data_IF_677336096575
#
_entry.id   IF_677336096575
#
_cell.length_a   1.000
_cell.length_b   1.000
_cell.length_c   1.000
_cell.angle_alpha   90.00
_cell.angle_beta   90.00
_cell.angle_gamma   90.00
#
_symmetry.space_group_name_H-M   'P 1'
#
loop_
_entity.id
_entity.type
_entity.pdbx_description
1 polymer ?
#
# COMPACT_ATOMS: atom_id res chain seq x y z
N UNK A 1 -10.68 6.16 10.22
CA UNK A 1 -9.43 6.27 11.51
C UNK A 1 -10.26 5.35 12.18
N UNK A 2 -9.21 4.67 13.25
CA UNK A 2 -9.74 3.69 14.22
C UNK A 2 -9.85 3.80 15.71
N UNK A 3 -10.53 3.14 16.12
CA UNK A 3 -10.80 3.25 17.73
C UNK A 3 -11.04 2.04 18.66
N UNK A 4 -10.65 2.02 19.91
CA UNK A 4 -10.50 1.00 20.59
C UNK A 4 -11.49 0.65 21.71
N UNK A 5 -12.06 1.67 21.95
CA UNK A 5 -13.44 1.73 23.24
C UNK A 5 -14.33 2.57 22.34
N UNK A 6 -15.41 2.18 22.99
CA UNK A 6 -16.50 2.82 22.63
C UNK A 6 -16.76 4.65 22.53
N UNK A 7 -16.41 4.96 24.24
CA UNK A 7 -16.41 6.58 24.09
C UNK A 7 -15.45 7.85 23.20
N UNK A 8 -13.56 6.75 22.70
CA UNK A 8 -12.91 7.29 21.96
C UNK A 8 -13.59 7.13 20.70
N UNK A 9 -14.50 6.62 20.60
CA UNK A 9 -15.52 6.37 19.43
C UNK A 9 -16.00 7.24 18.85
N UNK A 10 -16.76 7.44 19.82
CA UNK A 10 -18.32 8.19 19.96
C UNK A 10 -17.86 9.51 20.01
N UNK A 11 -16.62 10.18 20.53
CA UNK A 11 -15.87 11.24 20.55
C UNK A 11 -15.45 11.33 19.00
N UNK A 12 -14.65 10.47 18.52
CA UNK A 12 -13.81 10.45 17.50
C UNK A 12 -14.72 10.98 16.25
N UNK A 13 -16.39 10.07 15.95
CA UNK A 13 -16.99 9.85 15.39
C UNK A 13 -17.89 11.37 15.29
N UNK A 14 -18.07 11.74 16.06
CA UNK A 14 -18.68 13.02 16.35
C UNK A 14 -18.08 14.38 15.53
N UNK A 15 -16.79 14.14 15.72
CA UNK A 15 -15.71 15.31 15.21
C UNK A 15 -15.68 14.96 13.93
N UNK A 16 -15.49 13.65 13.14
CA UNK A 16 -15.34 13.39 11.84
C UNK A 16 -16.47 13.32 11.18
N UNK A 17 -17.34 13.15 11.80
CA UNK A 17 -19.18 13.40 10.87
C UNK A 17 -19.08 15.12 10.63
N UNK A 18 -18.76 16.17 11.53
CA UNK A 18 -18.75 17.31 11.19
C UNK A 18 -17.75 17.81 9.80
N UNK A 19 -16.66 16.97 10.38
CA UNK A 19 -15.25 17.73 9.81
C UNK A 19 -15.29 17.23 8.09
N UNK A 20 -15.53 15.43 7.48
CA UNK A 20 -15.76 14.91 6.26
C UNK A 20 -16.77 13.89 6.00
N UNK A 21 -17.43 14.20 6.47
CA UNK A 21 -19.12 13.58 6.48
C UNK A 21 -18.95 12.03 7.33
N UNK A 22 -17.87 11.65 7.67
CA UNK A 22 -18.00 10.49 8.43
C UNK A 22 -17.91 9.02 8.79
N UNK A 23 -16.87 8.98 7.37
CA UNK A 23 -16.38 7.18 7.10
C UNK A 23 -15.34 6.75 8.25
N UNK A 24 -16.16 6.70 9.39
CA UNK A 24 -15.20 5.26 10.47
C UNK A 24 -15.52 3.99 10.59
N UNK A 25 -14.70 3.39 10.85
CA UNK A 25 -14.50 1.80 11.11
C UNK A 25 -14.26 1.69 12.30
N UNK A 26 -15.12 0.62 13.21
CA UNK A 26 -14.55 0.58 14.54
C UNK A 26 -13.54 -0.69 14.10
N UNK A 27 -12.37 -1.16 15.26
CA UNK A 27 -11.84 -2.38 15.04
C UNK A 27 -11.73 -2.64 16.20
N UNK A 28 -11.23 -4.00 16.94
CA UNK A 28 -11.04 -4.20 18.18
C UNK A 28 -10.09 -4.14 19.18
N UNK A 29 -9.22 -3.49 18.27
CA UNK A 29 -7.60 -2.82 19.20
C UNK A 29 -7.25 -2.19 18.15
N UNK A 30 -6.17 -1.31 19.17
CA UNK A 30 -5.11 -0.53 18.43
C UNK A 30 -4.31 -0.55 17.38
N UNK A 31 -3.96 -2.03 17.72
CA UNK A 31 -2.51 -2.59 16.83
C UNK A 31 -3.51 -3.49 15.61
N UNK A 32 -4.56 -3.25 15.35
CA UNK A 32 -5.38 -3.61 14.17
C UNK A 32 -5.18 -2.60 13.47
N UNK A 33 -5.45 -1.09 14.08
CA UNK A 33 -5.47 0.06 13.35
C UNK A 33 -4.08 0.30 13.03
N UNK A 34 -3.38 0.08 13.39
CA UNK A 34 -1.80 0.73 13.42
C UNK A 34 -1.41 -0.52 11.72
N UNK A 35 -1.53 -1.64 12.30
CA UNK A 35 -1.06 -3.00 11.12
C UNK A 35 -1.69 -2.69 9.98
N UNK A 36 -3.23 -2.24 9.84
CA UNK A 36 -3.66 -1.91 8.50
C UNK A 36 -3.11 -1.13 7.94
N UNK A 37 -2.75 0.74 9.08
CA UNK A 37 -2.01 1.52 8.14
C UNK A 37 -1.08 1.03 7.51
N UNK A 38 0.32 0.42 8.00
CA UNK A 38 1.18 0.41 7.81
C UNK A 38 1.27 -0.76 6.55
N UNK A 39 -0.17 -1.51 6.10
CA UNK A 39 -0.12 -2.30 5.30
C UNK A 39 -0.62 -2.27 3.89
N UNK A 40 -1.86 -0.88 4.22
CA UNK A 40 -2.52 -0.38 3.01
C UNK A 40 -0.60 -0.06 2.30
N UNK A 41 -0.25 0.64 3.08
CA UNK A 41 1.03 1.34 2.20
C UNK A 41 1.83 0.74 1.27
N UNK A 42 2.14 -1.24 2.24
CA UNK A 42 2.88 -2.04 1.83
C UNK A 42 2.41 -2.51 0.13
N UNK A 43 0.97 -2.99 0.68
CA UNK A 43 0.19 -2.96 -0.98
C UNK A 43 0.42 -1.69 -1.48
N UNK A 44 0.28 -0.85 -1.70
CA UNK A 44 0.35 0.09 -2.60
C UNK A 44 1.86 -0.23 -3.12
N UNK A 45 2.84 0.00 -2.10
CA UNK A 45 4.46 -0.66 -2.92
C UNK A 45 4.92 -1.53 -3.35
N UNK A 46 4.44 -2.85 -3.34
CA UNK A 46 4.27 -4.10 -3.67
C UNK A 46 3.55 -3.65 -5.08
N UNK A 47 2.73 -2.93 -5.08
CA UNK A 47 2.05 -2.74 -6.79
C UNK A 47 2.28 -2.15 -7.50
N UNK A 48 2.91 -1.15 -7.14
CA UNK A 48 3.83 -0.12 -7.84
C UNK A 48 5.38 -0.67 -8.48
N UNK A 49 5.59 -1.34 -7.33
CA UNK A 49 6.87 -2.23 -7.81
C UNK A 49 6.82 -3.45 -8.62
N UNK A 50 5.82 -4.34 -8.71
CA UNK A 50 5.17 -4.61 -9.36
C UNK A 50 5.17 -4.16 -11.20
N UNK A 51 4.55 -3.17 -11.28
CA UNK A 51 4.09 -2.38 -12.31
C UNK A 51 5.27 -1.64 -13.35
N UNK A 52 6.02 -1.17 -12.19
CA UNK A 52 7.60 -0.88 -12.62
C UNK A 52 8.66 -1.90 -13.35
N UNK A 53 8.66 -2.99 -12.25
CA UNK A 53 9.26 -4.02 -13.31
C UNK A 53 9.00 -4.84 -14.71
N UNK A 54 7.25 -4.60 -14.86
CA UNK A 54 6.73 -5.07 -15.80
C UNK A 54 7.15 -3.88 -17.46
N UNK A 55 7.28 -2.74 -16.68
CA UNK A 55 7.17 -1.78 -17.34
C UNK A 55 8.74 -1.84 -18.26
N UNK A 56 10.32 -2.18 -17.37
CA UNK A 56 11.13 -2.76 -17.44
C UNK A 56 11.19 -4.18 -18.77
N UNK A 57 10.31 -5.04 -18.26
CA UNK A 57 9.66 -6.11 -19.25
C UNK A 57 9.23 -5.63 -20.68
N UNK A 58 8.34 -4.91 -20.75
CA UNK A 58 7.68 -4.69 -21.75
C UNK A 58 8.38 -3.90 -22.81
N UNK A 59 9.51 -2.91 -22.16
CA UNK A 59 10.05 -2.17 -23.07
C UNK A 59 11.31 -3.07 -23.61
N UNK A 60 11.56 -4.06 -23.60
CA UNK A 60 12.30 -5.26 -23.58
C UNK A 60 11.45 -6.25 -24.76
N UNK A 61 10.77 -6.19 -24.75
CA UNK A 61 9.78 -7.18 -25.28
C UNK A 61 9.10 -6.09 -26.62
N UNK A 62 9.19 -4.66 -27.00
CA UNK A 62 8.63 -3.52 -27.57
C UNK A 62 7.28 -3.60 -27.26
N UNK A 63 6.42 -3.57 -26.45
CA UNK A 63 5.25 -4.12 -26.05
C UNK A 63 4.62 -2.55 -25.25
N UNK A 64 3.69 -2.37 -25.63
CA UNK A 64 3.59 -0.62 -24.53
C UNK A 64 3.03 -1.05 -23.13
N UNK A 65 3.19 -1.27 -21.81
CA UNK A 65 2.97 -1.72 -20.77
C UNK A 65 1.53 -1.10 -20.37
N UNK A 66 1.53 0.06 -20.59
CA UNK A 66 -0.10 1.23 -20.43
C UNK A 66 -1.37 0.29 -21.01
N UNK A 67 -1.04 -0.08 -22.44
CA UNK A 67 -2.10 -1.11 -23.25
C UNK A 67 -2.19 -1.96 -22.48
N UNK A 68 -0.95 -3.19 -22.33
CA UNK A 68 -1.20 -4.09 -21.40
C UNK A 68 -1.64 -3.95 -19.88
N UNK A 69 -2.26 -3.22 -19.09
CA UNK A 69 -2.63 -2.99 -17.72
C UNK A 69 -4.23 -2.41 -18.28
N UNK A 70 -4.25 -1.48 -19.27
CA UNK A 70 -5.57 -1.47 -19.56
C UNK A 70 -6.24 -2.22 -20.18
N UNK A 71 -6.00 -3.26 -21.09
CA UNK A 71 -6.72 -4.48 -21.25
C UNK A 71 -6.79 -5.18 -19.92
N UNK A 72 -5.86 -5.20 -18.98
CA UNK A 72 -5.97 -5.85 -17.49
C UNK A 72 -6.92 -5.42 -16.78
N UNK A 73 -7.52 -4.36 -16.85
CA UNK A 73 -8.26 -3.50 -15.94
C UNK A 73 -9.27 -3.55 -16.52
N UNK A 74 -9.48 -4.16 -17.91
CA UNK A 74 -11.99 -4.59 -18.11
C UNK A 74 -11.80 -5.73 -17.40
N UNK A 75 -10.91 -6.23 -16.58
CA UNK A 75 -11.80 -7.29 -15.85
C UNK A 75 -12.60 -7.19 -15.01
N UNK A 76 -13.67 -7.56 -14.22
CA UNK A 76 -14.53 -7.17 -13.71
C UNK A 76 -14.20 -7.20 -12.19
N UNK A 77 -13.28 -8.27 -11.57
CA UNK A 77 -12.63 -8.50 -10.68
C UNK A 77 -11.23 -9.00 -10.75
N UNK A 78 -10.84 -8.89 -9.66
CA UNK A 78 -9.31 -9.30 -8.92
C UNK A 78 -8.29 -8.51 -9.83
N UNK A 79 -8.29 -7.12 -10.22
CA UNK A 79 -7.51 -6.42 -10.70
C UNK A 79 -7.85 -5.20 -10.57
N UNK A 80 -6.60 -4.66 -9.73
CA UNK A 80 -6.56 -3.34 -9.36
C UNK A 80 -5.29 -2.55 -9.96
N UNK A 81 -5.91 -1.72 -10.66
CA UNK A 81 -5.01 -1.03 -11.70
C UNK A 81 -3.59 0.01 -11.14
N UNK A 82 -2.13 -0.10 -11.24
CA UNK A 82 -0.92 0.63 -11.10
C UNK A 82 -0.69 0.59 -12.58
N UNK A 83 0.20 1.95 -12.42
CA UNK A 83 0.75 2.14 -13.51
C UNK A 83 2.10 2.65 -13.33
N UNK A 84 3.00 2.21 -14.35
CA UNK A 84 4.39 2.47 -13.72
C UNK A 84 4.92 4.27 -14.15
N UNK A 85 6.18 4.43 -12.96
CA UNK A 85 6.77 5.48 -12.89
C UNK A 85 8.06 5.47 -12.20
N UNK A 86 8.57 6.82 -11.88
CA UNK A 86 9.57 6.65 -11.30
C UNK A 86 10.11 5.98 -9.74
N UNK A 87 9.39 5.30 -9.71
CA UNK A 87 9.12 4.40 -8.17
C UNK A 87 8.33 5.41 -7.31
N UNK A 88 7.94 4.28 -6.14
CA UNK A 88 7.13 4.99 -5.17
C UNK A 88 7.85 6.33 -4.33
N UNK A 89 7.44 7.46 -4.61
CA UNK A 89 7.90 8.33 -3.72
C UNK A 89 7.10 8.73 -2.54
N UNK A 90 7.15 10.33 -2.15
CA UNK A 90 6.83 10.79 -0.95
C UNK A 90 7.39 10.81 0.33
N UNK A 91 6.62 10.76 1.31
CA UNK A 91 7.27 10.35 2.55
C UNK A 91 6.39 8.90 3.19
N UNK A 92 5.31 8.22 2.78
CA UNK A 92 4.75 7.38 3.46
C UNK A 92 5.40 6.25 3.08
N UNK A 93 4.72 6.03 1.84
CA UNK A 93 4.99 4.68 1.21
C UNK A 93 6.37 3.99 1.17
N UNK A 94 7.83 4.83 1.14
CA UNK A 94 8.79 4.31 1.55
C UNK A 94 9.22 3.83 2.53
N UNK A 95 8.51 4.13 3.19
CA UNK A 95 8.53 4.40 4.86
C UNK A 95 7.61 3.42 5.88
N UNK A 96 6.48 3.50 5.66
CA UNK A 96 5.59 2.81 6.67
C UNK A 96 5.68 1.41 6.91
N UNK A 97 5.64 1.21 5.11
CA UNK A 97 6.13 -0.55 5.03
C UNK A 97 7.33 -1.16 5.92
N UNK A 98 8.45 -0.50 6.39
CA UNK A 98 10.09 -0.78 7.42
C UNK A 98 9.11 -1.38 8.88
N UNK A 99 7.63 -0.45 9.20
CA UNK A 99 7.07 -1.00 10.67
C UNK A 99 6.51 -2.56 10.61
N UNK A 100 6.31 -2.94 9.25
CA UNK A 100 5.45 -4.75 9.25
C UNK A 100 7.23 -4.98 9.45
N UNK A 101 8.16 -4.56 8.36
CA UNK A 101 9.64 -5.39 8.55
C UNK A 101 10.12 -5.43 9.69
N UNK A 102 10.32 -4.68 10.41
CA UNK A 102 10.78 -4.11 11.71
C UNK A 102 10.35 -5.29 12.75
N UNK A 103 8.64 -5.62 12.74
CA UNK A 103 7.93 -6.20 13.58
C UNK A 103 8.18 -7.88 13.37
N UNK A 104 8.46 -7.78 11.66
CA UNK A 104 8.41 -9.32 11.89
C UNK A 104 9.98 -9.92 12.03
N UNK A 105 10.82 -9.17 11.77
CA UNK A 105 12.79 -9.54 12.47
C UNK A 105 12.29 -9.54 13.91
N UNK A 106 12.02 -8.54 14.71
CA UNK A 106 11.83 -9.23 16.30
C UNK A 106 11.22 -10.92 16.26
N UNK A 107 10.38 -10.65 15.35
CA UNK A 107 9.28 -12.05 15.76
C UNK A 107 10.51 -13.66 14.76
N UNK A 108 11.88 -13.01 14.37
CA UNK A 108 12.47 -13.83 13.72
C UNK A 108 11.52 -14.37 12.63
N UNK A 109 10.70 -13.50 11.78
CA UNK A 109 9.88 -13.85 10.30
C UNK A 109 10.58 -13.19 9.69
N UNK A 110 11.00 -13.68 8.38
CA UNK A 110 11.26 -12.80 6.91
C UNK A 110 9.72 -12.79 6.54
N UNK A 111 9.83 -11.24 5.64
CA UNK A 111 8.69 -10.90 5.10
C UNK A 111 8.92 -9.97 3.87
N UNK A 112 10.01 -11.30 2.71
CA UNK A 112 10.93 -10.85 1.85
C UNK A 112 9.85 -10.30 0.39
N UNK A 113 8.40 -10.64 0.65
CA UNK A 113 8.03 -9.34 0.01
C UNK A 113 7.83 -8.10 -0.13
N UNK A 114 8.12 -7.74 0.86
CA UNK A 114 7.85 -5.68 1.09
C UNK A 114 9.49 -5.60 1.47
N UNK A 115 10.51 -6.40 1.75
CA UNK A 115 11.60 -6.37 1.38
C UNK A 115 12.14 -6.30 0.33
N UNK A 116 12.10 -6.91 -0.91
CA UNK A 116 11.98 -6.98 -2.42
C UNK A 116 11.65 -5.85 -2.51
N UNK A 117 10.24 -5.55 -2.71
CA UNK A 117 9.81 -4.15 -2.77
C UNK A 117 10.48 -3.25 -2.51
N UNK A 118 10.41 -2.76 -1.62
CA UNK A 118 12.02 -1.85 -1.31
C UNK A 118 12.44 -1.57 -1.82
N UNK A 119 13.54 -2.62 -2.40
CA UNK A 119 14.82 -2.77 -3.03
C UNK A 119 14.87 -2.82 -4.53
N UNK A 120 13.77 -3.14 -5.23
CA UNK A 120 13.43 -2.94 -6.20
C UNK A 120 13.06 -0.78 -6.56
N UNK A 121 12.18 -0.58 -5.93
CA UNK A 121 12.22 0.58 -5.87
C UNK A 121 13.01 1.61 -5.10
N UNK A 122 13.97 1.26 -4.62
CA UNK A 122 15.59 1.82 -5.05
C UNK A 122 16.24 2.03 -5.87
N UNK A 123 16.17 1.02 -7.06
CA UNK A 123 16.63 1.08 -8.13
C UNK A 123 15.46 1.88 -9.21
N UNK A 124 14.74 2.20 -8.67
CA UNK A 124 14.16 3.27 -9.96
C UNK A 124 14.52 4.42 -10.23
N UNK A 125 14.88 5.08 -11.25
CA UNK A 125 14.71 6.47 -11.16
C UNK A 125 14.18 7.58 -10.80
N UNK A 126 15.00 8.56 -9.90
CA UNK A 126 14.34 9.49 -8.92
C UNK A 126 14.13 10.86 -9.74
#
# INVERSE_FOLDING_TARGET
MYCSDDSSFDIAKGIYLHVNGGNLLKVDSPKIAEIVKSFENAFRLVNITLVNELAILCDKLGVNVKEVIDAASTKPFGFLPHYPGAGAGGHCIPKDPRFLLESAKKLGIKFDTIEHALKINEQMPK
#
